data_IF_975877840190
#
_entry.id   IF_975877840190
#
_cell.length_a   1.000
_cell.length_b   1.000
_cell.length_c   1.000
_cell.angle_alpha   90.00
_cell.angle_beta   90.00
_cell.angle_gamma   90.00
#
_symmetry.space_group_name_H-M   'P 1'
#
loop_
_entity.id
_entity.type
_entity.pdbx_description
1 polymer ?
#
# COMPACT_ATOMS: atom_id res chain seq x y z
N UNK A 1 22.13 -6.11 15.75
CA UNK A 1 22.44 -6.35 14.01
C UNK A 1 22.61 -4.73 13.71
N UNK A 2 23.55 -3.81 12.94
CA UNK A 2 23.56 -2.45 12.41
C UNK A 2 22.06 -2.34 11.26
N UNK A 3 22.12 -1.15 10.88
CA UNK A 3 21.39 -0.94 9.91
C UNK A 3 20.93 -1.62 8.89
N UNK A 4 22.37 -2.12 8.00
CA UNK A 4 22.29 -2.61 7.02
C UNK A 4 22.09 -4.24 6.99
N UNK A 5 22.83 -4.64 7.71
CA UNK A 5 22.85 -6.06 8.60
C UNK A 5 21.36 -6.48 8.88
N UNK A 6 20.44 -5.48 9.51
CA UNK A 6 19.06 -6.15 10.21
C UNK A 6 18.18 -5.57 8.34
N UNK A 7 18.63 -5.05 7.63
CA UNK A 7 17.77 -4.66 6.52
C UNK A 7 18.03 -6.44 5.57
N UNK A 8 19.30 -7.06 5.32
CA UNK A 8 19.85 -7.56 4.02
C UNK A 8 18.84 -9.26 5.46
N UNK A 9 18.88 -9.12 6.86
CA UNK A 9 18.17 -10.67 7.65
C UNK A 9 16.95 -10.38 7.20
N UNK A 10 16.12 -9.36 7.14
CA UNK A 10 14.63 -9.53 7.03
C UNK A 10 14.58 -9.80 5.56
N UNK A 11 15.15 -9.16 4.88
CA UNK A 11 15.10 -9.52 3.36
C UNK A 11 15.15 -11.25 3.02
N UNK A 12 16.03 -11.62 3.43
CA UNK A 12 16.43 -13.33 3.40
C UNK A 12 15.37 -13.61 4.44
N UNK A 13 14.71 -13.64 4.36
CA UNK A 13 12.98 -14.07 5.15
C UNK A 13 12.41 -14.70 3.99
N UNK A 14 12.09 -14.99 3.64
CA UNK A 14 10.86 -14.99 2.87
C UNK A 14 9.54 -14.75 3.50
N UNK A 15 8.78 -13.79 2.70
CA UNK A 15 7.43 -13.02 3.38
C UNK A 15 6.48 -12.74 2.63
N UNK A 16 6.19 -13.45 1.11
CA UNK A 16 5.44 -13.50 0.02
C UNK A 16 3.71 -13.05 0.96
N UNK A 17 2.78 -12.09 1.09
CA UNK A 17 1.92 -12.06 1.09
C UNK A 17 0.57 -12.98 1.49
N UNK A 18 0.36 -13.47 2.15
CA UNK A 18 0.04 -15.02 3.36
C UNK A 18 0.80 -16.16 3.54
N UNK A 19 2.65 -15.48 3.72
CA UNK A 19 3.45 -16.57 4.35
C UNK A 19 4.48 -15.33 5.08
N UNK A 20 3.94 -14.76 6.43
CA UNK A 20 4.82 -14.07 6.68
C UNK A 20 5.17 -14.42 8.23
N UNK A 21 4.59 -16.13 9.01
CA UNK A 21 4.85 -16.13 10.29
C UNK A 21 6.74 -16.12 10.48
N UNK A 22 7.54 -16.56 9.72
CA UNK A 22 8.81 -16.27 9.27
C UNK A 22 9.82 -15.17 10.23
N UNK A 23 9.21 -14.33 9.10
CA UNK A 23 9.47 -12.87 9.14
C UNK A 23 8.83 -11.94 10.65
N UNK A 24 7.92 -12.80 11.41
CA UNK A 24 7.10 -12.33 11.88
C UNK A 24 7.64 -12.83 12.97
N UNK A 25 8.14 -14.20 13.42
CA UNK A 25 8.64 -14.65 14.64
C UNK A 25 9.99 -13.66 14.95
N UNK A 26 10.66 -13.75 13.40
CA UNK A 26 12.30 -12.96 13.47
C UNK A 26 12.07 -11.56 13.97
N UNK A 27 11.32 -10.77 14.04
CA UNK A 27 10.89 -9.38 14.05
C UNK A 27 10.45 -9.44 15.79
N UNK A 28 9.47 -10.06 16.23
CA UNK A 28 9.20 -10.66 17.56
C UNK A 28 10.20 -10.57 18.55
N UNK A 29 11.07 -12.25 18.00
CA UNK A 29 12.29 -12.03 18.63
C UNK A 29 13.43 -11.11 19.01
N UNK A 30 13.70 -10.37 17.46
CA UNK A 30 14.78 -9.40 17.93
C UNK A 30 14.13 -8.05 18.69
N UNK A 31 13.00 -7.74 18.16
CA UNK A 31 12.44 -6.53 19.25
C UNK A 31 12.69 -6.87 20.54
N UNK A 32 12.23 -8.28 20.99
CA UNK A 32 12.04 -8.58 22.47
C UNK A 32 13.39 -8.75 22.87
N UNK A 33 14.61 -9.11 22.21
CA UNK A 33 15.64 -9.05 22.72
C UNK A 33 16.72 -7.20 22.53
N UNK A 34 15.99 -6.36 22.14
CA UNK A 34 16.42 -5.17 22.37
C UNK A 34 15.14 -4.69 23.89
N UNK A 35 14.62 -5.41 24.09
CA UNK A 35 13.72 -4.93 25.92
C UNK A 35 13.02 -3.95 25.03
N UNK A 36 11.77 -4.50 23.91
CA UNK A 36 10.17 -3.81 23.70
C UNK A 36 9.62 -4.99 24.56
N UNK A 37 7.93 -4.38 24.73
CA UNK A 37 6.96 -5.28 24.89
C UNK A 37 6.55 -5.31 23.49
N UNK A 38 6.57 -7.14 23.47
CA UNK A 38 5.90 -7.33 21.92
C UNK A 38 4.88 -8.16 21.93
N UNK A 39 3.53 -7.30 21.51
CA UNK A 39 2.13 -8.22 21.14
C UNK A 39 2.23 -9.11 19.63
N UNK A 40 1.42 -10.19 19.73
CA UNK A 40 1.32 -10.74 18.05
C UNK A 40 -0.47 -10.38 18.00
N UNK A 41 -0.54 -9.94 17.40
CA UNK A 41 -2.00 -9.74 17.17
C UNK A 41 -2.47 -10.72 15.95
N UNK A 42 -3.43 -11.62 16.06
CA UNK A 42 -4.08 -12.85 15.27
C UNK A 42 -4.49 -11.90 14.26
N UNK A 43 -4.26 -12.21 12.99
CA UNK A 43 -4.71 -11.95 11.47
C UNK A 43 -5.31 -13.07 10.61
N UNK A 44 -4.60 -14.08 10.74
CA UNK A 44 -5.61 -15.25 10.38
C UNK A 44 -4.52 -16.30 10.81
N UNK A 45 -4.57 -17.76 10.62
CA UNK A 45 -3.98 -19.03 11.27
C UNK A 45 -2.15 -19.04 11.21
N UNK A 46 -1.91 -18.18 10.47
CA UNK A 46 -0.09 -18.33 10.07
C UNK A 46 0.28 -16.56 10.20
N UNK A 47 -0.61 -15.64 10.33
CA UNK A 47 -0.64 -14.20 9.93
C UNK A 47 -0.68 -13.72 11.54
N UNK A 48 0.04 -12.80 12.07
CA UNK A 48 0.07 -12.21 13.03
C UNK A 48 1.19 -10.91 13.13
N UNK A 49 -0.08 -9.53 13.17
CA UNK A 49 0.76 -8.26 13.34
C UNK A 49 2.07 -7.84 14.50
N UNK A 50 2.75 -7.28 13.98
CA UNK A 50 3.39 -7.23 15.30
C UNK A 50 3.44 -5.98 15.87
N UNK A 51 3.37 -5.70 17.33
CA UNK A 51 2.99 -4.38 17.61
C UNK A 51 3.80 -4.18 18.53
N UNK A 52 4.71 -3.36 18.98
CA UNK A 52 6.07 -3.08 20.14
C UNK A 52 5.56 -1.89 20.69
N UNK A 53 6.27 -1.65 21.95
CA UNK A 53 6.05 -0.73 22.79
C UNK A 53 7.03 -0.61 23.94
N UNK A 54 7.51 0.97 24.69
CA UNK A 54 8.16 1.11 25.60
C UNK A 54 7.38 1.07 26.77
N UNK A 55 6.43 1.70 26.30
CA UNK A 55 5.36 2.39 27.39
C UNK A 55 4.06 2.05 27.03
N UNK A 56 3.50 2.02 28.53
CA UNK A 56 1.58 1.51 28.15
C UNK A 56 0.73 2.79 27.64
N UNK A 57 1.53 3.54 27.05
CA UNK A 57 0.94 5.04 26.47
C UNK A 57 1.58 5.64 25.33
N UNK A 58 1.79 4.94 24.38
CA UNK A 58 3.13 5.29 22.74
C UNK A 58 2.10 6.56 22.77
N UNK A 59 3.08 8.31 21.96
CA UNK A 59 1.68 9.16 21.63
C UNK A 59 2.14 8.87 19.95
N UNK A 60 3.73 8.18 19.57
CA UNK A 60 3.73 7.88 18.08
C UNK A 60 3.85 6.87 17.87
N UNK A 61 3.36 5.88 16.56
CA UNK A 61 3.73 5.08 16.16
C UNK A 61 4.12 4.98 14.82
N UNK A 62 5.41 4.25 14.50
CA UNK A 62 5.93 4.09 12.98
C UNK A 62 5.48 2.63 13.20
N UNK A 63 4.97 2.92 11.29
CA UNK A 63 4.60 1.48 10.81
C UNK A 63 4.75 0.88 9.63
N UNK A 64 4.50 0.00 9.04
CA UNK A 64 4.86 -0.46 7.51
C UNK A 64 4.28 -2.03 7.55
N UNK A 65 4.79 -2.26 6.53
CA UNK A 65 3.82 -4.02 6.09
C UNK A 65 5.72 -4.98 6.18
N UNK A 66 4.95 -6.55 6.45
CA UNK A 66 5.86 -7.28 6.46
C UNK A 66 5.88 -7.96 5.23
N UNK A 67 5.20 -8.04 4.93
CA UNK A 67 4.48 -8.58 3.43
C UNK A 67 5.38 -8.18 2.22
N UNK A 68 5.53 -9.12 1.29
CA UNK A 68 6.01 -8.65 -0.05
C UNK A 68 5.14 -9.06 -1.43
N UNK A 69 5.30 -8.97 -2.50
CA UNK A 69 4.57 -9.64 -3.91
C UNK A 69 5.84 -10.53 -4.20
N UNK A 70 5.44 -11.29 -4.73
CA UNK A 70 6.22 -12.23 -5.42
C UNK A 70 6.85 -12.01 -6.77
N UNK A 71 8.15 -12.63 -7.35
CA UNK A 71 8.87 -13.47 -5.86
C UNK A 71 9.57 -13.29 -5.42
N UNK A 72 9.95 -14.18 -4.33
CA UNK A 72 11.11 -13.83 -3.66
C UNK A 72 12.16 -13.95 -4.06
N UNK A 73 13.08 -12.68 -3.73
CA UNK A 73 14.33 -12.51 -4.44
C UNK A 73 15.21 -12.17 -3.03
N UNK A 74 16.53 -13.28 -2.94
CA UNK A 74 17.22 -12.86 -1.76
C UNK A 74 18.05 -11.58 -1.86
N UNK A 75 18.39 -10.95 -0.38
CA UNK A 75 19.51 -9.51 -0.07
C UNK A 75 21.06 -9.89 -1.49
N UNK A 76 21.31 -8.80 -2.00
CA UNK A 76 22.74 -8.54 -2.39
C UNK A 76 22.71 -7.21 -2.26
N UNK A 77 24.40 -6.89 -2.35
CA UNK A 77 24.59 -5.87 -1.96
C UNK A 77 26.34 -5.23 -2.53
N UNK A 78 26.00 -3.32 -3.01
CA UNK A 78 27.39 -3.26 -3.38
C UNK A 78 27.55 -2.21 -2.43
N UNK A 79 28.38 -1.37 -2.82
CA UNK A 79 29.31 -0.10 -2.10
C UNK A 79 27.86 0.75 -1.24
N UNK A 80 27.26 0.83 -2.92
CA UNK A 80 25.97 1.82 -2.24
C UNK A 80 24.59 1.52 -2.14
N UNK A 81 24.31 0.04 -2.61
CA UNK A 81 22.63 -0.59 -2.86
C UNK A 81 22.60 -1.78 -2.07
N UNK A 82 21.56 -1.92 -1.32
CA UNK A 82 20.74 -3.42 -1.04
C UNK A 82 20.32 -3.69 -2.06
N UNK A 83 19.83 -4.69 -2.35
CA UNK A 83 19.32 -5.31 -4.10
C UNK A 83 18.43 -6.71 -3.38
N UNK A 84 17.23 -6.76 -3.75
CA UNK A 84 16.39 -7.53 -3.46
C UNK A 84 15.03 -7.33 -3.16
N UNK A 85 13.81 -8.65 -2.90
CA UNK A 85 12.69 -7.80 -2.76
C UNK A 85 12.27 -7.57 -1.40
N UNK A 86 11.60 -6.65 -1.02
CA UNK A 86 11.45 -5.85 0.12
C UNK A 86 12.78 -5.02 0.72
N UNK A 87 13.63 -4.49 -0.38
CA UNK A 87 14.86 -3.82 -0.50
C UNK A 87 13.98 -2.18 0.02
N UNK A 88 13.03 -1.71 -0.51
CA UNK A 88 12.02 -0.51 -0.55
C UNK A 88 11.04 -0.34 -0.10
N UNK A 89 10.43 -1.57 -0.25
CA UNK A 89 8.99 -2.34 -0.09
C UNK A 89 9.06 -3.63 0.73
N UNK A 90 8.90 -3.51 2.05
CA UNK A 90 8.86 -2.49 2.91
C UNK A 90 9.97 -2.75 4.10
N UNK A 91 10.88 -3.80 3.98
CA UNK A 91 11.63 -4.22 4.53
C UNK A 91 12.63 -3.41 4.85
N UNK A 92 13.93 -3.26 3.74
CA UNK A 92 14.41 -1.69 4.24
C UNK A 92 13.66 -0.54 5.56
N UNK A 93 12.38 -0.56 5.51
CA UNK A 93 11.71 0.87 6.05
C UNK A 93 11.73 -0.32 7.48
N UNK A 94 11.62 -0.94 7.80
CA UNK A 94 11.31 -1.75 9.07
C UNK A 94 12.42 -1.32 9.82
N UNK A 95 13.81 -1.76 8.63
CA UNK A 95 15.27 -1.57 9.65
C UNK A 95 15.67 -0.16 9.75
N UNK A 96 15.19 0.75 8.63
CA UNK A 96 14.76 2.06 9.63
C UNK A 96 14.32 2.60 10.44
N UNK A 97 12.88 1.96 10.74
CA UNK A 97 12.19 2.51 12.12
C UNK A 97 12.65 1.76 13.43
N UNK A 98 12.80 1.02 13.21
CA UNK A 98 13.47 0.08 14.25
C UNK A 98 14.74 0.82 14.77
N UNK A 99 15.86 0.86 14.00
CA UNK A 99 16.83 1.60 14.27
C UNK A 99 16.81 3.75 14.93
N UNK A 100 16.16 3.78 13.80
CA UNK A 100 15.30 5.46 14.45
C UNK A 100 14.36 5.16 16.43
N UNK A 101 13.57 4.25 16.26
CA UNK A 101 13.34 4.62 17.95
C UNK A 101 14.07 3.64 18.82
N UNK A 102 15.05 3.24 18.12
CA UNK A 102 16.39 3.08 19.18
C UNK A 102 17.09 3.83 19.19
N UNK A 103 17.16 4.69 18.33
CA UNK A 103 18.35 6.21 19.07
C UNK A 103 17.58 6.77 19.81
N UNK A 104 16.04 7.23 19.39
CA UNK A 104 15.06 7.74 20.41
C UNK A 104 15.24 7.27 21.60
N UNK A 105 15.04 5.92 21.68
CA UNK A 105 15.29 5.16 23.10
C UNK A 105 16.20 5.65 23.92
N UNK A 106 17.98 5.79 23.32
CA UNK A 106 18.81 5.83 24.10
C UNK A 106 18.88 7.53 24.25
N UNK A 107 18.05 8.63 23.74
CA UNK A 107 17.89 9.68 24.07
C UNK A 107 17.03 10.20 25.39
N UNK A 108 16.27 8.85 25.68
CA UNK A 108 14.97 8.93 26.74
C UNK A 108 13.94 9.33 26.30
N UNK A 109 13.46 9.08 24.81
CA UNK A 109 12.27 9.06 24.10
C UNK A 109 11.81 7.52 24.16
N UNK A 110 10.66 7.62 25.10
CA UNK A 110 9.45 5.91 24.98
C UNK A 110 8.37 6.21 24.92
N UNK A 111 8.03 7.27 24.35
CA UNK A 111 6.48 8.25 23.89
C UNK A 111 6.17 7.28 22.48
N UNK A 112 6.92 6.04 22.19
CA UNK A 112 6.73 5.31 20.67
C UNK A 112 6.83 3.78 20.80
N UNK A 113 5.84 3.72 19.93
CA UNK A 113 5.21 2.28 19.62
C UNK A 113 5.72 1.88 17.83
N UNK A 114 6.00 0.85 17.63
CA UNK A 114 5.86 0.28 16.37
C UNK A 114 5.15 -0.79 15.89
N UNK A 115 3.86 -0.69 15.29
CA UNK A 115 3.36 -1.26 14.40
C UNK A 115 3.53 -1.82 12.70
N UNK A 116 3.94 -3.03 12.75
CA UNK A 116 4.29 -3.72 11.14
C UNK A 116 3.04 -4.72 11.26
N UNK A 117 2.67 -4.25 10.08
CA UNK A 117 1.07 -4.99 9.73
C UNK A 117 1.56 -6.39 8.74
N UNK A 118 0.43 -7.35 8.19
CA UNK A 118 0.78 -8.33 7.42
C UNK A 118 -0.71 -8.05 6.37
N UNK A 119 -0.20 -8.68 5.16
CA UNK A 119 -1.42 -8.62 3.95
C UNK A 119 -1.51 -7.24 3.45
N UNK A 120 -0.58 -5.98 3.28
CA UNK A 120 -0.47 -5.09 2.48
C UNK A 120 -0.84 -5.38 1.56
N UNK A 121 0.04 -6.08 0.36
CA UNK A 121 0.04 -6.11 -0.80
C UNK A 121 -1.24 -6.70 -1.43
N UNK A 122 -2.28 -7.32 -0.33
CA UNK A 122 -3.52 -7.53 -1.37
C UNK A 122 -4.44 -7.35 -0.85
N UNK A 123 -5.17 -7.45 0.54
CA UNK A 123 -5.90 -7.62 1.86
C UNK A 123 -6.48 -6.41 2.56
N UNK A 124 -5.27 -6.28 2.72
CA UNK A 124 -4.82 -5.07 3.88
C UNK A 124 -5.47 -5.65 5.21
N UNK A 125 -5.35 -7.09 5.12
CA UNK A 125 -5.96 -7.87 6.53
C UNK A 125 -5.78 -7.28 7.38
N UNK A 126 -4.27 -7.27 7.62
CA UNK A 126 -3.53 -6.70 9.26
C UNK A 126 -3.82 -5.50 9.52
N UNK A 127 -3.75 -4.14 8.87
CA UNK A 127 -4.00 -2.84 9.20
C UNK A 127 -5.71 -3.00 9.65
N UNK A 128 -6.59 -3.62 8.48
CA UNK A 128 -8.07 -3.65 9.21
C UNK A 128 -8.24 -4.28 11.30
N UNK A 129 -7.23 -5.25 11.17
CA UNK A 129 -7.15 -5.73 12.17
C UNK A 129 -6.68 -5.05 13.78
N UNK A 130 -5.68 -4.22 13.19
CA UNK A 130 -5.10 -3.38 13.95
C UNK A 130 -5.79 -1.91 14.11
N UNK A 131 -6.71 -1.57 13.08
CA UNK A 131 -7.64 -0.74 13.78
C UNK A 131 -8.48 -1.11 14.83
N UNK A 132 -8.40 -1.84 15.11
CA UNK A 132 -9.77 -2.11 16.08
C UNK A 132 -8.28 -3.02 17.68
N UNK A 133 -7.50 -2.65 17.81
CA UNK A 133 -6.55 -3.14 19.06
C UNK A 133 -6.17 -1.70 19.86
N UNK A 134 -6.35 -1.86 21.19
CA UNK A 134 -6.36 -0.90 22.45
C UNK A 134 -5.83 0.31 22.20
N UNK A 135 -4.49 -0.21 21.74
CA UNK A 135 -3.59 1.25 21.37
C UNK A 135 -3.94 2.18 20.47
N UNK A 136 -4.42 1.83 19.61
CA UNK A 136 -4.86 2.88 18.86
C UNK A 136 -5.91 3.74 19.39
N UNK A 137 -6.31 3.80 20.18
CA UNK A 137 -7.36 5.00 20.78
C UNK A 137 -6.39 6.28 21.33
N UNK A 138 -5.06 5.44 21.72
CA UNK A 138 -4.04 6.41 22.19
C UNK A 138 -2.99 7.18 21.63
N UNK A 139 -2.92 6.60 20.00
CA UNK A 139 -1.92 6.72 19.49
C UNK A 139 -2.19 8.39 18.79
N UNK A 140 -1.59 9.36 18.60
CA UNK A 140 -1.96 10.49 18.54
C UNK A 140 -1.43 11.08 16.65
N UNK A 141 -0.34 10.08 16.50
CA UNK A 141 0.11 9.87 15.13
C UNK A 141 0.62 8.81 14.75
N UNK A 142 0.34 8.98 13.79
CA UNK A 142 0.98 7.27 12.82
C UNK A 142 1.43 7.76 11.70
N UNK A 143 3.02 7.46 11.58
CA UNK A 143 4.18 7.26 10.93
C UNK A 143 3.89 5.90 9.66
N UNK A 144 3.53 6.02 8.87
CA UNK A 144 3.39 4.74 8.12
C UNK A 144 4.32 5.14 7.02
N UNK A 145 5.38 4.06 6.82
CA UNK A 145 6.50 3.28 6.22
C UNK A 145 5.95 2.94 4.25
N UNK A 146 6.66 4.10 3.68
CA UNK A 146 6.49 3.36 2.51
C UNK A 146 7.42 3.93 1.38
N UNK A 147 7.86 3.69 0.25
CA UNK A 147 8.73 4.42 -0.72
C UNK A 147 8.35 5.90 -0.73
N UNK A 148 9.23 6.53 -0.72
CA UNK A 148 8.37 8.44 -0.77
C UNK A 148 9.90 8.75 -0.88
N UNK A 149 10.84 7.98 -1.51
CA UNK A 149 12.26 8.84 -1.33
C UNK A 149 12.37 9.50 -0.47
N UNK A 150 12.36 9.71 1.18
CA UNK A 150 12.68 10.35 1.80
C UNK A 150 11.59 11.81 2.23
N UNK A 151 10.74 11.92 1.41
CA UNK A 151 10.01 13.49 1.18
C UNK A 151 8.72 12.45 1.98
N UNK A 152 8.26 13.98 2.82
CA UNK A 152 6.78 13.48 3.43
C UNK A 152 5.40 13.52 2.71
N UNK A 153 5.15 12.41 2.67
CA UNK A 153 3.56 12.86 1.88
C UNK A 153 2.53 13.14 2.44
N UNK A 154 2.24 13.99 1.68
CA UNK A 154 1.39 15.41 2.62
C UNK A 154 -0.33 14.77 2.22
N UNK A 155 -0.30 13.46 1.03
CA UNK A 155 -1.66 12.95 0.23
C UNK A 155 -1.16 11.87 -0.36
N UNK A 156 -2.11 10.85 -0.42
CA UNK A 156 -2.27 9.74 -1.14
C UNK A 156 -3.28 9.49 -2.39
N UNK A 157 -3.10 9.19 -3.07
CA UNK A 157 -3.98 8.69 -4.09
C UNK A 157 -4.96 7.85 -3.71
N UNK A 158 -6.15 7.66 -3.85
CA UNK A 158 -6.85 6.40 -3.58
C UNK A 158 -6.61 5.10 -4.50
N UNK A 159 -7.84 4.47 -4.50
CA UNK A 159 -7.94 3.46 -5.97
C UNK A 159 -9.23 2.72 -5.79
N UNK A 160 -9.60 2.55 -6.93
CA UNK A 160 -10.88 2.09 -7.25
C UNK A 160 -10.89 1.20 -8.28
N UNK A 161 -11.29 -0.36 -7.58
CA UNK A 161 -11.03 -1.40 -8.71
C UNK A 161 -12.37 -1.72 -9.29
N UNK A 162 -12.99 -2.01 -10.35
CA UNK A 162 -13.92 -2.63 -11.30
C UNK A 162 -13.52 -3.27 -12.11
N UNK A 163 -14.96 -4.79 -12.20
CA UNK A 163 -15.15 -5.48 -13.44
C UNK A 163 -16.43 -4.79 -14.04
N UNK A 164 -16.13 -4.45 -15.73
CA UNK A 164 -16.99 -3.98 -16.25
C UNK A 164 -17.62 -5.76 -17.00
N UNK A 165 -18.68 -5.66 -17.00
CA UNK A 165 -19.02 -7.16 -17.47
C UNK A 165 -19.93 -7.37 -18.77
N UNK A 166 -20.44 -7.81 -20.50
CA UNK A 166 -20.92 -7.80 -21.07
C UNK A 166 -21.90 -9.09 -21.26
N UNK A 167 -22.75 -8.98 -22.07
CA UNK A 167 -23.96 -10.11 -21.95
C UNK A 167 -24.07 -10.45 -23.80
N UNK A 168 -23.99 -11.04 -24.53
CA UNK A 168 -24.38 -11.29 -25.69
C UNK A 168 -25.34 -12.60 -26.05
N UNK A 169 -25.47 -12.74 -27.48
CA UNK A 169 -26.07 -13.85 -28.13
C UNK A 169 -25.19 -14.46 -28.66
N UNK A 170 -24.53 -16.05 -28.76
CA UNK A 170 -23.99 -16.83 -29.25
C UNK A 170 -24.52 -16.92 -30.79
N UNK A 171 -24.06 -16.74 -31.84
CA UNK A 171 -24.13 -17.32 -33.42
C UNK A 171 -23.45 -17.59 -33.98
N UNK A 172 -23.36 -18.19 -35.27
CA UNK A 172 -22.57 -18.55 -36.19
C UNK A 172 -21.72 -17.08 -37.02
N UNK A 173 -20.56 -17.14 -37.18
CA UNK A 173 -20.12 -15.41 -37.57
C UNK A 173 -20.26 -15.30 -38.53
N UNK A 174 -20.63 -16.02 -39.75
CA UNK A 174 -21.09 -15.71 -40.86
C UNK A 174 -22.46 -15.40 -40.93
N UNK A 175 -23.19 -15.23 -40.07
CA UNK A 175 -24.67 -14.76 -39.52
C UNK A 175 -24.76 -13.60 -38.72
N UNK A 176 -23.97 -12.81 -38.64
CA UNK A 176 -24.29 -11.98 -37.52
C UNK A 176 -25.36 -11.46 -37.29
N UNK A 177 -25.85 -11.28 -37.86
CA UNK A 177 -27.65 -10.44 -37.74
C UNK A 177 -28.47 -11.52 -36.74
N UNK A 178 -28.42 -13.14 -36.55
CA UNK A 178 -28.63 -13.94 -35.63
C UNK A 178 -27.97 -13.51 -34.25
N UNK A 179 -26.79 -13.27 -33.86
CA UNK A 179 -26.14 -13.00 -32.60
C UNK A 179 -26.20 -11.43 -32.06
N UNK A 180 -25.09 -11.43 -30.78
CA UNK A 180 -24.76 -10.44 -30.23
C UNK A 180 -23.92 -10.02 -29.81
N UNK A 181 -22.85 -9.46 -30.49
CA UNK A 181 -21.52 -9.67 -29.77
C UNK A 181 -20.95 -8.28 -28.16
N UNK A 182 -20.49 -9.61 -27.37
CA UNK A 182 -20.71 -8.74 -26.15
C UNK A 182 -18.89 -8.54 -26.35
N UNK A 183 -18.26 -8.69 -27.28
CA UNK A 183 -16.81 -7.84 -27.10
C UNK A 183 -17.08 -6.46 -27.51
N UNK A 184 -18.15 -6.03 -28.74
CA UNK A 184 -17.72 -5.46 -29.42
C UNK A 184 -18.79 -4.76 -28.50
N UNK A 185 -19.73 -4.75 -27.58
CA UNK A 185 -20.25 -3.50 -26.76
C UNK A 185 -19.20 -3.16 -25.71
N UNK A 186 -18.35 -4.26 -25.37
CA UNK A 186 -17.18 -3.85 -24.50
C UNK A 186 -16.46 -3.25 -24.69
N UNK A 187 -15.88 -3.14 -26.18
CA UNK A 187 -15.21 -2.07 -26.73
C UNK A 187 -15.21 -0.83 -26.98
N UNK A 188 -16.62 -1.01 -27.20
CA UNK A 188 -17.44 0.72 -27.26
C UNK A 188 -17.50 1.46 -25.66
N UNK A 189 -17.85 0.15 -24.87
CA UNK A 189 -18.12 0.97 -23.59
C UNK A 189 -16.31 1.47 -23.06
N UNK A 190 -15.36 0.45 -23.47
CA UNK A 190 -13.99 1.37 -23.34
C UNK A 190 -13.55 1.96 -23.90
N UNK A 191 -13.85 1.87 -25.14
CA UNK A 191 -13.67 3.40 -25.64
C UNK A 191 -14.36 4.95 -25.14
N UNK A 192 -15.37 4.49 -25.00
CA UNK A 192 -15.72 5.55 -23.97
C UNK A 192 -15.72 5.94 -22.72
N UNK A 193 -14.69 5.06 -21.99
CA UNK A 193 -14.33 4.93 -20.82
C UNK A 193 -12.71 6.04 -20.83
N UNK A 194 -11.97 5.73 -22.12
CA UNK A 194 -10.76 6.52 -22.29
C UNK A 194 -11.08 7.72 -22.79
N UNK A 195 -12.49 8.31 -23.54
CA UNK A 195 -12.90 9.27 -23.82
C UNK A 195 -13.10 10.33 -22.59
N UNK A 196 -13.84 9.87 -21.33
CA UNK A 196 -14.72 10.30 -20.08
C UNK A 196 -13.79 11.03 -19.28
N UNK A 197 -13.57 12.14 -19.16
CA UNK A 197 -13.15 13.11 -18.17
C UNK A 197 -13.71 12.97 -16.63
N UNK A 198 -12.81 12.39 -16.17
CA UNK A 198 -12.99 12.45 -14.88
C UNK A 198 -12.79 13.41 -13.82
N UNK A 199 -13.76 13.46 -12.48
CA UNK A 199 -13.00 14.58 -11.83
C UNK A 199 -11.46 14.78 -11.73
N UNK A 200 -11.38 15.80 -11.08
CA UNK A 200 -9.85 15.73 -10.58
C UNK A 200 -9.77 16.47 -9.42
N UNK A 201 -9.05 16.75 -8.45
CA UNK A 201 -8.80 17.85 -7.41
C UNK A 201 -7.28 18.01 -7.37
N UNK A 202 -7.33 19.62 -7.13
CA UNK A 202 -6.03 20.80 -7.63
C UNK A 202 -5.21 19.99 -6.58
N UNK A 203 -5.15 19.45 -5.17
CA UNK A 203 -4.57 18.81 -4.17
C UNK A 203 -3.68 17.85 -4.86
N UNK A 204 -4.44 16.42 -5.12
CA UNK A 204 -4.41 14.93 -5.32
C UNK A 204 -4.00 15.21 -6.82
N UNK A 205 -4.27 16.36 -7.62
CA UNK A 205 -4.27 16.33 -9.20
C UNK A 205 -4.95 14.96 -9.88
N UNK A 206 -4.57 14.91 -11.06
CA UNK A 206 -5.36 13.73 -12.48
C UNK A 206 -6.09 12.31 -11.81
N UNK A 207 -7.27 12.47 -11.90
CA UNK A 207 -7.72 10.92 -11.73
C UNK A 207 -7.04 10.24 -12.95
N UNK A 208 -6.84 9.27 -13.23
CA UNK A 208 -6.08 8.19 -14.24
C UNK A 208 -6.96 6.73 -13.96
N UNK A 209 -6.93 6.24 -14.89
CA UNK A 209 -7.48 5.15 -15.19
C UNK A 209 -7.45 4.03 -16.49
N UNK A 210 -6.60 2.93 -15.58
CA UNK A 210 -5.84 1.84 -16.45
C UNK A 210 -7.25 0.82 -16.51
N UNK A 211 -6.94 0.26 -18.01
CA UNK A 211 -7.73 -0.54 -18.32
C UNK A 211 -6.72 -2.41 -18.16
N UNK A 212 -6.89 -3.00 -16.94
CA UNK A 212 -5.77 -3.59 -16.62
C UNK A 212 -6.07 -5.31 -17.18
N UNK A 213 -6.96 -5.36 -17.24
CA UNK A 213 -7.35 -7.05 -18.12
C UNK A 213 -8.42 -6.84 -19.33
N UNK A 214 -8.71 -7.54 -20.09
CA UNK A 214 -9.65 -7.59 -21.46
C UNK A 214 -10.00 -9.04 -21.49
N UNK A 215 -11.06 -10.00 -21.49
CA UNK A 215 -11.51 -11.22 -21.28
C UNK A 215 -12.71 -11.06 -22.30
N UNK A 216 -12.68 -12.67 -23.33
CA UNK A 216 -14.01 -12.58 -23.58
C UNK A 216 -13.77 -13.26 -25.11
N UNK A 217 -15.19 -14.11 -25.44
CA UNK A 217 -15.49 -15.19 -26.73
C UNK A 217 -15.00 -15.98 -26.04
N UNK A 218 -15.37 -17.04 -26.84
CA UNK A 218 -14.97 -18.74 -27.16
C UNK A 218 -14.22 -19.47 -28.72
N UNK A 219 -14.83 -18.64 -29.82
CA UNK A 219 -13.81 -19.31 -30.84
C UNK A 219 -13.92 -17.94 -31.40
N UNK A 220 -12.75 -18.12 -32.92
CA UNK A 220 -13.35 -17.43 -33.90
C UNK A 220 -14.23 -17.36 -34.43
N UNK A 221 -14.90 -18.37 -35.27
CA UNK A 221 -16.17 -18.59 -35.61
C UNK A 221 -17.03 -18.54 -35.08
N UNK A 222 -17.51 -17.89 -33.32
CA UNK A 222 -18.99 -17.51 -32.93
C UNK A 222 -19.03 -16.41 -32.60
N UNK A 223 -19.81 -15.80 -32.59
CA UNK A 223 -20.46 -14.22 -31.95
C UNK A 223 -20.23 -14.36 -30.52
N UNK A 224 -19.69 -13.48 -29.89
CA UNK A 224 -18.96 -13.90 -28.51
C UNK A 224 -20.42 -13.55 -27.63
N UNK A 225 -20.30 -14.37 -26.77
CA UNK A 225 -21.75 -14.28 -26.10
C UNK A 225 -21.40 -13.60 -24.46
N UNK A 226 -20.06 -13.57 -24.28
CA UNK A 226 -19.90 -13.06 -22.92
C UNK A 226 -18.02 -12.09 -23.42
N UNK A 227 -18.04 -11.19 -22.87
CA UNK A 227 -16.98 -10.46 -22.47
C UNK A 227 -16.86 -9.70 -20.97
N UNK A 228 -15.76 -9.59 -20.59
CA UNK A 228 -15.27 -8.46 -19.39
C UNK A 228 -13.84 -7.65 -19.49
N UNK A 229 -13.75 -6.48 -18.76
CA UNK A 229 -12.85 -5.86 -18.60
C UNK A 229 -12.39 -5.17 -16.91
N UNK A 230 -11.16 -4.89 -16.34
CA UNK A 230 -10.98 -4.97 -15.32
C UNK A 230 -10.61 -3.60 -15.28
N UNK A 231 -11.19 -2.72 -14.50
CA UNK A 231 -10.56 -1.60 -14.44
C UNK A 231 -10.08 -0.97 -13.20
N UNK A 232 -8.51 -0.17 -13.27
CA UNK A 232 -7.89 0.24 -12.01
C UNK A 232 -8.03 1.87 -12.02
N UNK A 233 -8.88 2.62 -11.41
CA UNK A 233 -8.74 4.04 -11.22
C UNK A 233 -8.22 4.51 -10.19
N UNK A 234 -7.28 5.87 -10.41
CA UNK A 234 -6.18 6.11 -9.26
C UNK A 234 -7.60 7.56 -9.14
N UNK A 235 -8.14 7.36 -7.61
CA UNK A 235 -9.01 8.47 -7.55
C UNK A 235 -8.20 9.55 -6.51
N UNK A 236 -8.60 11.01 -7.22
CA UNK A 236 -8.26 12.09 -7.07
C UNK A 236 -9.89 12.94 -5.70
N UNK A 237 -10.94 12.49 -5.87
CA UNK A 237 -11.74 13.08 -5.37
C UNK A 237 -12.56 11.39 -4.67
N UNK A 238 -13.74 11.56 -3.85
CA UNK A 238 -14.36 11.07 -3.35
C UNK A 238 -14.90 9.84 -4.50
N UNK A 239 -14.88 8.67 -4.22
CA UNK A 239 -15.68 7.40 -5.31
C UNK A 239 -17.08 7.67 -5.99
N UNK A 240 -17.55 8.49 -5.55
CA UNK A 240 -19.30 8.55 -5.93
C UNK A 240 -19.58 9.00 -7.25
N UNK A 241 -18.30 10.37 -7.80
CA UNK A 241 -18.60 10.95 -9.16
C UNK A 241 -17.68 10.39 -9.62
N UNK A 242 -16.82 9.61 -9.33
CA UNK A 242 -16.33 8.70 -10.31
C UNK A 242 -16.95 7.83 -10.80
N UNK A 243 -17.49 6.75 -10.07
CA UNK A 243 -18.58 6.09 -10.07
C UNK A 243 -19.76 6.22 -10.94
N UNK A 244 -20.35 7.11 -10.96
CA UNK A 244 -21.51 7.80 -11.78
C UNK A 244 -21.05 8.38 -12.81
N UNK A 245 -20.23 8.44 -13.12
CA UNK A 245 -19.08 8.84 -14.12
C UNK A 245 -18.92 7.26 -14.91
N UNK A 246 -18.80 6.19 -14.49
CA UNK A 246 -18.53 4.67 -15.34
C UNK A 246 -19.91 4.54 -15.74
N UNK A 247 -21.53 4.39 -14.70
CA UNK A 247 -22.24 3.93 -14.91
C UNK A 247 -23.04 4.97 -15.88
N UNK A 248 -22.56 6.14 -16.03
CA UNK A 248 -22.94 6.75 -17.17
C UNK A 248 -22.54 6.82 -18.66
N UNK A 249 -21.16 6.23 -18.78
CA UNK A 249 -20.65 4.90 -19.75
C UNK A 249 -21.16 3.81 -19.81
N UNK A 250 -21.51 2.80 -18.90
CA UNK A 250 -22.09 1.44 -19.46
C UNK A 250 -23.26 1.41 -19.74
N UNK A 251 -24.11 2.41 -18.63
CA UNK A 251 -25.47 2.19 -19.40
C UNK A 251 -25.87 0.94 -19.40
N UNK A 252 -26.61 0.54 -19.94
CA UNK A 252 -27.59 -0.75 -19.54
C UNK A 252 -26.83 -2.16 -20.88
N UNK A 253 -25.47 -1.54 -21.49
CA UNK A 253 -24.92 -2.47 -22.26
C UNK A 253 -23.76 -3.34 -21.22
N UNK A 254 -23.78 -3.14 -20.07
CA UNK A 254 -23.34 -3.99 -19.34
C UNK A 254 -23.25 -4.06 -17.93
N UNK A 255 -22.69 -4.54 -17.24
CA UNK A 255 -22.78 -4.56 -15.50
C UNK A 255 -21.30 -4.74 -14.92
N UNK A 256 -21.64 -3.56 -13.78
CA UNK A 256 -20.81 -2.71 -13.42
C UNK A 256 -20.66 -3.98 -11.65
N UNK A 257 -19.39 -4.51 -11.79
CA UNK A 257 -18.90 -5.38 -10.31
C UNK A 257 -18.03 -4.43 -9.22
N UNK A 258 -17.98 -3.84 -8.54
CA UNK A 258 -17.22 -3.58 -7.48
C UNK A 258 -16.33 -4.12 -6.66
N UNK A 259 -14.80 -4.71 -7.28
CA UNK A 259 -13.83 -5.27 -6.48
C UNK A 259 -13.58 -4.71 -5.39
N UNK A 260 -12.95 -3.31 -5.39
CA UNK A 260 -12.34 -2.88 -4.59
C UNK A 260 -12.23 -1.43 -4.53
N UNK A 261 -12.33 -0.60 -2.82
CA UNK A 261 -12.38 1.04 -3.10
C UNK A 261 -11.53 1.36 -1.86
N UNK A 262 -10.25 2.12 -1.79
CA UNK A 262 -10.19 3.18 -0.74
C UNK A 262 -9.99 4.43 -1.45
N UNK A 263 -10.64 4.76 -0.34
CA UNK A 263 -10.56 6.90 -0.82
C UNK A 263 -9.06 7.53 -0.67
N UNK A 264 -9.29 8.72 -1.20
CA UNK A 264 -7.74 9.27 -1.29
C UNK A 264 -7.34 9.49 0.44
N UNK A 265 -6.47 9.99 0.47
CA UNK A 265 -6.29 10.43 2.13
C UNK A 265 -5.42 11.69 2.34
N UNK A 266 -5.61 13.03 2.60
CA UNK A 266 -4.62 13.80 3.46
C UNK A 266 -4.40 13.32 4.65
N UNK A 267 -2.84 14.22 4.75
CA UNK A 267 -2.19 13.47 5.84
C UNK A 267 -1.07 15.26 5.97
N UNK A 268 -0.80 14.50 7.42
CA UNK A 268 0.01 15.76 8.31
C UNK A 268 1.23 16.59 7.65
N UNK A 269 1.21 17.82 7.32
CA UNK A 269 2.16 18.32 6.92
C UNK A 269 3.04 19.05 7.94
N UNK A 270 4.29 18.61 7.77
CA UNK A 270 5.15 19.15 8.94
C UNK A 270 6.60 20.23 8.16
N UNK A 271 6.50 21.24 9.03
CA UNK A 271 7.46 21.89 8.57
C UNK A 271 9.10 21.35 8.33
N UNK A 272 9.82 21.94 7.77
CA UNK A 272 10.78 20.95 8.18
C UNK A 272 11.50 19.85 7.00
N UNK A 273 10.12 19.50 6.34
CA UNK A 273 10.51 18.15 5.35
C UNK A 273 9.94 18.67 4.02
N UNK A 274 10.95 18.09 2.96
CA UNK A 274 10.55 17.96 1.95
C UNK A 274 8.91 17.76 1.05
N UNK A 275 8.12 18.01 0.95
CA UNK A 275 6.35 17.48 0.98
C UNK A 275 6.15 16.64 -0.50
N UNK A 276 5.24 16.02 -0.59
CA UNK A 276 4.70 15.44 -1.75
C UNK A 276 3.35 15.49 -1.92
N UNK A 277 2.61 14.65 -2.85
CA UNK A 277 1.08 13.52 -3.21
C UNK A 277 2.13 12.23 -3.74
N UNK A 278 1.99 11.91 -3.14
CA UNK A 278 1.94 9.97 -3.66
C UNK A 278 0.26 9.66 -4.73
N UNK A 279 1.16 8.89 -5.24
CA UNK A 279 -0.03 8.34 -6.79
C UNK A 279 -0.20 6.96 -6.27
N UNK A 280 0.00 5.87 -5.32
CA UNK A 280 -0.17 5.09 -4.79
C UNK A 280 -1.10 4.91 -3.66
N UNK A 281 -1.47 3.75 -2.98
CA UNK A 281 -2.37 3.24 -2.54
C UNK A 281 -1.64 2.72 -1.08
N UNK A 282 -1.97 2.69 0.29
CA UNK A 282 -0.66 2.44 1.51
C UNK A 282 -2.60 1.65 2.65
N UNK A 283 -2.06 1.36 3.43
CA UNK A 283 -2.57 1.03 4.51
C UNK A 283 -3.49 2.40 5.80
N UNK A 284 -2.89 3.01 5.37
CA UNK A 284 -2.91 4.35 6.03
C UNK A 284 -4.67 4.29 6.09
N UNK A 285 -5.55 4.28 4.60
CA UNK A 285 -7.46 4.31 4.89
C UNK A 285 -7.92 3.09 5.97
N UNK A 286 -7.46 2.23 6.30
CA UNK A 286 -7.78 1.58 6.69
C UNK A 286 -7.27 1.56 8.45
N UNK A 287 -6.27 2.42 9.09
CA UNK A 287 -6.00 3.00 10.15
C UNK A 287 -6.73 3.88 10.88
N UNK A 288 -7.93 4.32 10.54
CA UNK A 288 -8.36 5.43 10.92
C UNK A 288 -8.09 5.58 11.86
N UNK A 289 -8.22 4.97 12.94
CA UNK A 289 -8.55 5.08 14.89
C UNK A 289 -6.79 5.13 15.01
N UNK A 290 -5.31 5.09 14.41
CA UNK A 290 -4.18 5.53 14.96
C UNK A 290 -3.69 7.04 14.90
N UNK A 291 -4.48 7.62 15.13
CA UNK A 291 -4.16 9.26 15.64
C UNK A 291 -4.30 10.06 14.03
N UNK A 292 -3.28 10.82 13.83
CA UNK A 292 -3.08 11.61 12.42
C UNK A 292 -2.14 11.15 11.82
N UNK A 293 -2.34 10.73 10.54
CA UNK A 293 -1.26 9.96 9.46
C UNK A 293 -0.59 10.90 8.72
N UNK A 294 0.73 10.29 8.98
CA UNK A 294 1.47 10.50 7.74
C UNK A 294 2.30 9.74 7.25
N UNK A 295 2.77 9.49 6.47
CA UNK A 295 3.70 8.52 5.31
C UNK A 295 5.28 8.95 4.68
N UNK A 296 6.09 8.44 5.43
CA UNK A 296 7.32 8.54 4.70
C UNK A 296 8.29 7.34 5.11
N UNK A 297 9.41 6.95 3.88
CA UNK A 297 9.83 6.31 4.11
C UNK A 297 11.37 6.40 2.39
N UNK A 298 12.19 5.76 2.75
CA UNK A 298 14.02 5.09 1.98
C UNK A 298 13.05 4.67 0.85
N UNK A 299 13.78 5.22 -0.51
CA UNK A 299 13.65 4.29 -1.68
C UNK A 299 12.60 4.93 -2.52
N UNK A 300 12.45 4.15 -3.48
CA UNK A 300 11.20 4.84 -4.90
C UNK A 300 10.47 3.79 -4.92
N UNK A 301 9.11 4.27 -5.04
CA UNK A 301 8.05 3.24 -5.57
C UNK A 301 8.40 2.78 -6.93
N UNK A 302 9.34 3.61 -7.42
CA UNK A 302 9.35 3.39 -9.66
C UNK A 302 10.32 1.92 -9.23
N UNK A 303 10.60 1.55 -8.53
CA UNK A 303 11.39 0.10 -8.31
C UNK A 303 11.41 -1.23 -7.51
N UNK A 304 10.05 -0.72 -6.84
CA UNK A 304 9.36 -1.77 -5.73
C UNK A 304 8.26 -2.41 -7.03
N UNK A 305 8.66 -3.80 -6.46
CA UNK A 305 7.68 -4.63 -7.41
C UNK A 305 8.52 -5.36 -8.28
N UNK A 306 9.50 -4.90 -8.86
CA UNK A 306 10.56 -5.02 -10.38
C UNK A 306 11.42 -6.26 -9.52
N UNK A 307 11.81 -6.34 -10.65
CA UNK A 307 13.08 -7.68 -10.57
C UNK A 307 14.51 -7.38 -9.97
N UNK A 308 14.51 -5.81 -10.31
CA UNK A 308 15.61 -5.34 -9.93
C UNK A 308 15.41 -3.85 -8.72
N UNK A 309 14.42 -4.51 -7.80
CA UNK A 309 14.38 -3.78 -6.80
C UNK A 309 15.66 -3.37 -5.59
N UNK A 310 15.91 -2.20 -5.31
CA UNK A 310 16.90 -1.71 -4.89
C UNK A 310 16.40 -0.85 -3.41
N UNK A 311 17.46 -0.16 -2.57
CA UNK A 311 17.16 0.97 -1.70
C UNK A 311 18.82 1.56 -1.65
N UNK A 312 19.46 2.48 -1.84
CA UNK A 312 20.12 3.07 -1.64
C UNK A 312 20.54 3.68 0.07
N UNK A 313 21.41 2.80 0.12
CA UNK A 313 22.16 2.76 1.63
C UNK A 313 22.50 4.46 2.52
N UNK A 314 22.32 5.65 1.89
CA UNK A 314 22.12 6.59 1.87
C UNK A 314 20.66 7.00 2.52
N UNK A 315 19.98 6.51 1.52
CA UNK A 315 18.29 6.49 1.74
C UNK A 315 18.48 6.00 3.00
N UNK A 316 18.73 5.08 3.09
CA UNK A 316 18.32 4.52 4.75
C UNK A 316 19.00 4.64 6.30
N UNK A 317 20.06 5.51 5.82
CA UNK A 317 20.92 5.95 6.52
C UNK A 317 19.97 7.72 6.77
N UNK A 318 19.60 8.42 5.88
CA UNK A 318 18.85 9.29 6.15
C UNK A 318 17.25 9.20 6.13
N UNK A 319 16.65 8.04 6.17
CA UNK A 319 15.01 8.00 6.93
C UNK A 319 15.52 7.71 8.10
N UNK A 320 16.77 7.13 8.70
CA UNK A 320 16.64 7.24 10.65
C UNK A 320 16.65 8.34 10.72
N UNK A 321 17.59 9.68 10.64
CA UNK A 321 17.56 10.85 11.14
C UNK A 321 15.91 11.66 10.83
N UNK A 322 15.36 10.91 9.64
CA UNK A 322 14.28 12.05 8.98
C UNK A 322 12.82 11.08 10.15
N UNK A 323 12.95 10.22 10.69
CA UNK A 323 12.26 9.32 11.42
C UNK A 323 12.49 9.85 12.91
N UNK A 324 13.41 9.80 13.52
CA UNK A 324 14.10 10.75 14.70
C UNK A 324 13.43 11.90 14.67
N UNK A 325 13.69 13.15 13.80
CA UNK A 325 13.61 14.24 13.49
C UNK A 325 11.74 14.42 13.60
N UNK A 326 11.60 13.96 13.10
CA UNK A 326 10.06 13.82 12.48
C UNK A 326 9.32 12.92 14.25
N UNK A 327 9.59 12.39 14.75
CA UNK A 327 8.88 12.10 15.78
C UNK A 327 9.33 13.03 16.94
N UNK A 328 10.26 14.02 17.15
CA UNK A 328 10.65 14.62 18.08
C UNK A 328 10.06 15.79 17.87
N UNK A 329 9.83 16.47 17.02
CA UNK A 329 8.44 17.41 16.22
C UNK A 329 7.29 16.89 16.89
N UNK A 330 6.89 15.76 16.18
CA UNK A 330 5.50 15.33 16.89
C UNK A 330 5.04 15.83 18.39
N UNK A 331 6.21 15.01 18.74
CA UNK A 331 6.38 14.80 20.52
C UNK A 331 6.06 16.64 21.13
N UNK A 332 7.01 17.53 20.49
CA UNK A 332 7.19 18.79 21.04
C UNK A 332 5.59 19.61 20.80
N UNK A 333 4.75 19.24 19.84
CA UNK A 333 3.53 19.80 19.50
C UNK A 333 2.56 19.50 21.04
N UNK A 334 2.27 20.25 21.42
CA UNK A 334 1.14 20.73 22.94
C UNK A 334 -0.29 20.23 22.15
N UNK A 335 -0.60 19.16 22.64
CA UNK A 335 -2.40 18.90 21.87
C UNK A 335 -3.39 20.50 22.25
#
# INVERSE_FOLDING_TARGET
MNLFELTKSLMNIPSVSGDEEAVGSFLRDHLRSLGWTVELQPVSENQNNIIAYLNERPRVFLSTHIDTVPPFIGASEDDEKIYGRGACDAKGIIAAQITAAEQLRREGIEDIGLLYTVEEERTSAGAKAANEHPLAAKCEYMINGEPTDNDLAIGSKGTFRLMIKTAGKAAHSAYPEQGDSAIEKLLDILEDVRHTKFPNDEFFGETTVNIGTVEGGVALNVIPPRAEAGLAIRLTTPKEPIFEAVKNVVRDRGEIEILSCSEPVKMLAVDGFNQKVVRFTTDIPYLTNWGQPLLLGPGSILVAHTKDEFVLKQDLQGAVGLYTNLVKNLLARTA
#
